data_IF_501963394695
#
_entry.id   IF_501963394695
#
_cell.length_a   1.000
_cell.length_b   1.000
_cell.length_c   1.000
_cell.angle_alpha   90.00
_cell.angle_beta   90.00
_cell.angle_gamma   90.00
#
_symmetry.space_group_name_H-M   'P 1'
#
loop_
_entity.id
_entity.type
_entity.pdbx_description
1 polymer ?
#
# COMPACT_ATOMS: atom_id res chain seq x y z
N UNK A 1 -21.81 -4.65 -12.63
CA UNK A 1 -22.72 -4.85 -14.09
C UNK A 1 -24.14 -4.71 -13.73
N UNK A 2 -24.88 -3.99 -13.79
CA UNK A 2 -25.77 -3.53 -13.55
C UNK A 2 -26.84 -4.97 -14.27
N UNK A 3 -28.23 -5.08 -13.89
CA UNK A 3 -28.99 -6.65 -15.07
C UNK A 3 -29.60 -5.48 -15.52
N UNK A 4 -29.77 -4.97 -16.41
CA UNK A 4 -30.33 -4.69 -17.36
C UNK A 4 -30.81 -5.52 -18.73
N UNK A 5 -31.93 -5.19 -19.19
CA UNK A 5 -32.52 -5.61 -20.63
C UNK A 5 -31.96 -5.58 -21.34
N UNK A 6 -30.68 -4.68 -21.63
CA UNK A 6 -28.96 -5.31 -22.50
C UNK A 6 -28.68 -6.14 -22.37
N UNK A 7 -28.07 -6.45 -21.17
CA UNK A 7 -27.37 -7.94 -20.99
C UNK A 7 -28.23 -9.28 -21.25
N UNK A 8 -29.41 -9.36 -21.47
CA UNK A 8 -30.43 -10.41 -21.90
C UNK A 8 -29.82 -10.37 -23.22
N UNK A 9 -30.40 -9.52 -23.83
CA UNK A 9 -29.77 -9.12 -25.48
C UNK A 9 -28.56 -9.72 -25.77
N UNK A 10 -27.88 -8.82 -25.00
CA UNK A 10 -25.57 -9.43 -25.79
C UNK A 10 -25.97 -10.48 -25.56
N UNK A 11 -26.56 -11.70 -24.43
CA UNK A 11 -26.52 -13.09 -24.30
C UNK A 11 -26.79 -13.70 -25.53
N UNK A 12 -28.16 -13.32 -25.79
CA UNK A 12 -28.98 -13.93 -27.25
C UNK A 12 -28.20 -13.85 -28.46
N UNK A 13 -27.23 -12.49 -28.47
CA UNK A 13 -26.47 -12.02 -29.74
C UNK A 13 -25.15 -12.95 -29.43
N UNK A 14 -24.40 -12.95 -28.73
CA UNK A 14 -23.22 -14.03 -28.36
C UNK A 14 -23.54 -15.26 -28.46
N UNK A 15 -24.72 -16.26 -28.14
CA UNK A 15 -25.18 -16.97 -28.48
C UNK A 15 -25.07 -17.50 -30.14
N UNK A 16 -26.12 -16.32 -30.79
CA UNK A 16 -26.07 -16.71 -31.79
C UNK A 16 -24.69 -16.85 -32.61
N UNK A 17 -23.67 -16.10 -32.36
CA UNK A 17 -22.46 -15.95 -32.94
C UNK A 17 -21.49 -17.81 -32.27
N UNK A 18 -22.54 -18.40 -31.22
CA UNK A 18 -22.00 -19.45 -31.04
C UNK A 18 -21.16 -19.41 -30.02
N UNK A 19 -20.84 -18.53 -28.54
CA UNK A 19 -20.83 -18.98 -27.67
C UNK A 19 -21.80 -19.48 -26.78
N UNK A 20 -21.27 -20.05 -25.50
CA UNK A 20 -22.15 -20.86 -25.03
C UNK A 20 -22.25 -20.32 -23.59
N UNK A 21 -23.68 -19.85 -22.82
CA UNK A 21 -23.79 -19.14 -21.80
C UNK A 21 -23.65 -20.07 -20.74
N UNK A 22 -22.66 -20.12 -19.82
CA UNK A 22 -22.70 -21.18 -18.64
C UNK A 22 -23.12 -20.59 -17.86
N UNK A 23 -23.98 -19.75 -17.34
CA UNK A 23 -24.56 -18.88 -16.17
C UNK A 23 -23.48 -18.52 -15.62
N UNK A 24 -23.69 -17.70 -14.05
CA UNK A 24 -22.92 -16.75 -13.56
C UNK A 24 -22.65 -17.49 -12.53
N UNK A 25 -21.24 -17.19 -12.43
CA UNK A 25 -20.05 -18.03 -11.43
C UNK A 25 -20.58 -16.99 -9.96
N UNK A 26 -20.61 -17.77 -9.27
CA UNK A 26 -20.99 -17.37 -7.47
C UNK A 26 -20.27 -17.43 -7.19
N UNK A 27 -18.71 -18.27 -7.60
CA UNK A 27 -17.58 -18.08 -7.05
C UNK A 27 -16.23 -17.27 -7.39
N UNK A 28 -15.74 -16.70 -6.74
CA UNK A 28 -14.51 -15.34 -7.63
C UNK A 28 -13.25 -16.16 -7.86
N UNK A 29 -13.34 -17.60 -7.13
CA UNK A 29 -12.07 -18.67 -7.93
C UNK A 29 -12.39 -19.29 -9.35
N UNK A 30 -13.82 -19.39 -9.74
CA UNK A 30 -14.41 -19.67 -10.82
C UNK A 30 -14.81 -18.68 -11.93
N UNK A 31 -13.91 -17.54 -11.81
CA UNK A 31 -14.15 -16.22 -13.09
C UNK A 31 -12.94 -15.65 -13.32
N UNK A 32 -12.53 -15.29 -14.43
CA UNK A 32 -11.42 -14.60 -15.30
C UNK A 32 -11.61 -13.25 -14.22
N UNK A 33 -12.84 -12.62 -13.88
CA UNK A 33 -13.30 -11.68 -13.66
C UNK A 33 -14.39 -11.27 -12.62
N UNK A 34 -14.01 -10.78 -11.36
CA UNK A 34 -14.92 -10.70 -10.51
C UNK A 34 -16.71 -10.05 -11.39
N UNK A 35 -17.32 -10.59 -10.79
CA UNK A 35 -18.75 -9.95 -11.20
C UNK A 35 -18.97 -8.78 -10.79
N UNK A 36 -18.57 -8.18 -9.55
CA UNK A 36 -18.81 -6.83 -8.92
C UNK A 36 -17.29 -6.21 -8.50
N UNK A 37 -17.44 -4.54 -9.16
CA UNK A 37 -16.00 -4.09 -8.81
C UNK A 37 -16.72 -2.70 -7.98
N UNK A 38 -15.95 -2.53 -6.65
CA UNK A 38 -15.76 -1.89 -6.03
C UNK A 38 -15.15 -0.57 -7.11
N UNK A 39 -15.98 0.45 -7.07
CA UNK A 39 -15.59 1.78 -7.56
C UNK A 39 -15.87 2.92 -6.57
N UNK A 40 -14.48 4.06 -6.48
CA UNK A 40 -14.16 4.76 -5.86
C UNK A 40 -14.56 5.80 -6.73
N UNK A 41 -15.64 7.04 -6.61
CA UNK A 41 -15.84 8.04 -6.95
C UNK A 41 -15.25 9.39 -6.59
N UNK A 42 -14.19 9.69 -6.98
CA UNK A 42 -13.47 10.80 -5.94
C UNK A 42 -14.24 12.22 -6.58
N UNK A 43 -14.68 12.90 -5.57
CA UNK A 43 -14.89 14.34 -5.87
C UNK A 43 -14.01 14.87 -4.86
N UNK A 44 -13.68 16.50 -5.45
CA UNK A 44 -12.79 17.30 -4.77
C UNK A 44 -12.06 16.75 -3.00
N UNK A 45 -11.21 16.26 -3.27
CA UNK A 45 -10.39 16.54 -1.69
C UNK A 45 -11.03 15.24 -1.36
N UNK A 46 -10.93 13.89 -1.92
CA UNK A 46 -11.19 12.59 -1.06
C UNK A 46 -10.63 12.55 0.20
N UNK A 47 -9.56 13.39 1.07
CA UNK A 47 -9.27 12.99 2.54
C UNK A 47 -10.21 13.14 3.29
N UNK A 48 -11.00 13.92 3.07
CA UNK A 48 -12.05 14.37 3.94
C UNK A 48 -13.33 13.34 4.20
N UNK A 49 -13.41 13.11 2.97
CA UNK A 49 -14.14 11.47 2.70
C UNK A 49 -13.62 10.35 3.81
N UNK A 50 -12.60 9.85 4.12
CA UNK A 50 -12.22 8.86 4.87
C UNK A 50 -12.60 8.99 6.53
N UNK A 51 -13.00 7.98 7.02
CA UNK A 51 -12.74 7.28 8.54
C UNK A 51 -11.73 7.97 9.18
N UNK A 52 -11.45 8.29 10.82
CA UNK A 52 -10.65 8.87 11.14
C UNK A 52 -9.78 7.86 11.03
N UNK A 53 -9.93 6.43 11.57
CA UNK A 53 -8.56 5.66 11.62
C UNK A 53 -7.71 5.59 10.34
N UNK A 54 -8.16 5.73 9.48
CA UNK A 54 -7.64 6.09 7.66
C UNK A 54 -6.68 7.03 7.82
N UNK A 55 -7.52 8.42 8.11
CA UNK A 55 -6.50 9.77 8.09
C UNK A 55 -5.83 10.09 8.83
N UNK A 56 -5.63 8.74 9.99
CA UNK A 56 -4.34 8.53 11.34
C UNK A 56 -3.44 7.83 10.87
N UNK A 57 -3.59 6.53 9.81
CA UNK A 57 -3.11 5.83 9.18
C UNK A 57 -2.05 6.31 8.07
N UNK A 58 -2.68 7.43 7.61
CA UNK A 58 -1.66 8.44 6.39
C UNK A 58 -1.22 9.49 7.17
N UNK A 59 -1.85 9.51 8.22
CA UNK A 59 -0.41 10.69 9.23
C UNK A 59 0.75 10.04 9.90
N UNK A 60 0.64 8.79 10.31
CA UNK A 60 1.34 8.03 10.90
C UNK A 60 2.26 7.53 9.85
N UNK A 61 1.95 7.46 8.53
CA UNK A 61 2.85 6.93 7.26
C UNK A 61 3.61 8.35 6.89
N UNK A 62 3.36 9.37 7.05
CA UNK A 62 4.22 10.53 6.70
C UNK A 62 4.97 10.44 7.61
N UNK A 63 4.43 10.64 9.48
CA UNK A 63 5.64 10.90 10.24
C UNK A 63 6.92 9.17 10.18
N UNK A 64 6.68 8.47 9.61
CA UNK A 64 7.54 7.81 9.36
C UNK A 64 8.34 7.84 8.22
N UNK A 65 8.20 8.46 7.71
CA UNK A 65 8.93 8.75 6.45
C UNK A 65 8.58 8.60 5.06
N UNK A 66 7.18 7.68 5.32
CA UNK A 66 7.03 7.03 3.59
C UNK A 66 6.82 8.29 2.68
N UNK A 67 7.40 7.99 1.60
CA UNK A 67 7.30 8.78 0.46
C UNK A 67 6.82 8.14 -1.06
N UNK A 68 5.74 8.58 -1.62
CA UNK A 68 4.41 8.02 -2.61
C UNK A 68 5.10 8.64 -3.63
N UNK A 69 5.20 8.27 -4.93
CA UNK A 69 5.20 8.93 -6.18
C UNK A 69 5.28 8.12 -7.42
N UNK A 70 5.08 8.66 -8.59
CA UNK A 70 4.57 8.12 -9.88
C UNK A 70 5.78 7.87 -10.62
N UNK A 71 6.09 6.44 -10.09
CA UNK A 71 7.20 5.81 -11.41
C UNK A 71 7.17 5.79 -12.69
N UNK A 72 8.44 5.75 -13.34
CA UNK A 72 8.05 5.89 -14.86
C UNK A 72 8.97 4.36 -15.29
N UNK A 73 9.20 3.98 -16.57
CA UNK A 73 9.77 3.06 -17.32
C UNK A 73 10.62 2.75 -16.55
N UNK A 74 11.64 3.55 -16.13
CA UNK A 74 13.34 3.08 -15.41
C UNK A 74 12.98 2.79 -14.10
N UNK A 75 11.99 3.16 -12.94
CA UNK A 75 11.57 2.47 -11.76
C UNK A 75 11.02 0.60 -12.32
N UNK A 76 11.09 0.30 -13.29
CA UNK A 76 10.30 -1.53 -13.51
C UNK A 76 11.26 -1.92 -12.85
N UNK A 77 12.82 -2.09 -13.15
CA UNK A 77 13.88 -2.82 -11.86
C UNK A 77 13.28 -3.11 -10.89
N UNK A 78 13.49 -1.92 -10.15
CA UNK A 78 12.95 -1.77 -8.76
C UNK A 78 11.59 -2.37 -8.34
N UNK A 79 10.79 -2.34 -9.17
CA UNK A 79 9.22 -2.98 -8.83
C UNK A 79 9.29 -4.41 -9.21
N UNK A 80 9.98 -4.52 -9.72
CA UNK A 80 9.81 -6.07 -10.44
C UNK A 80 10.78 -6.63 -9.08
N UNK A 81 11.51 -6.15 -8.50
CA UNK A 81 12.29 -6.68 -7.05
C UNK A 81 11.43 -6.80 -6.08
N UNK A 82 10.80 -5.94 -6.17
CA UNK A 82 9.88 -6.20 -4.71
C UNK A 82 8.61 -7.39 -4.99
N UNK A 83 8.11 -7.36 -6.53
CA UNK A 83 7.71 -8.56 -7.03
C UNK A 83 7.48 -9.67 -6.80
N UNK A 84 9.39 -9.90 -6.91
CA UNK A 84 9.82 -10.99 -7.10
C UNK A 84 10.10 -11.58 -5.24
N UNK A 85 10.34 -10.52 -4.60
CA UNK A 85 10.28 -10.80 -3.51
C UNK A 85 8.79 -11.55 -2.89
N UNK A 86 8.05 -10.82 -3.17
CA UNK A 86 6.75 -11.03 -3.24
C UNK A 86 6.04 -12.89 -3.27
N UNK A 87 6.59 -13.21 -4.68
CA UNK A 87 6.81 -14.41 -4.99
C UNK A 87 7.36 -15.25 -4.29
N UNK A 88 9.04 -14.86 -3.84
CA UNK A 88 9.33 -16.02 -3.03
C UNK A 88 8.43 -16.11 -1.72
N UNK A 89 7.90 -14.84 -0.85
CA UNK A 89 7.31 -15.28 -0.03
C UNK A 89 6.13 -15.89 0.10
N UNK A 90 5.07 -15.60 -0.57
CA UNK A 90 4.49 -16.26 -0.83
C UNK A 90 4.15 -17.87 -1.88
N UNK A 91 5.12 -18.31 -2.27
CA UNK A 91 4.94 -19.35 -3.16
C UNK A 91 4.49 -19.28 -4.57
N UNK A 92 4.25 -18.00 -5.38
CA UNK A 92 3.00 -17.65 -6.27
C UNK A 92 4.21 -17.16 -7.28
N UNK A 93 3.35 -17.52 -8.47
CA UNK A 93 4.28 -16.70 -9.78
C UNK A 93 3.46 -15.66 -10.41
N UNK A 94 4.43 -14.71 -10.63
CA UNK A 94 3.69 -13.26 -10.76
C UNK A 94 4.27 -13.05 -12.12
N UNK A 95 3.45 -11.55 -12.60
CA UNK A 95 4.30 -10.97 -14.03
C UNK A 95 5.69 -10.86 -13.50
N UNK A 96 6.69 -10.47 -15.12
CA UNK A 96 8.07 -10.16 -15.02
C UNK A 96 8.25 -8.80 -15.29
N UNK A 97 9.53 -8.29 -15.21
CA UNK A 97 9.55 -7.11 -15.81
C UNK A 97 9.40 -7.10 -17.32
N UNK A 98 9.52 -7.81 -18.13
CA UNK A 98 9.30 -7.37 -19.43
C UNK A 98 8.24 -6.76 -19.59
N UNK A 99 6.66 -8.42 -18.77
CA UNK A 99 5.26 -8.04 -19.25
C UNK A 99 4.75 -6.79 -18.58
N UNK A 100 5.29 -6.05 -17.64
CA UNK A 100 5.15 -4.75 -17.11
C UNK A 100 5.66 -3.34 -18.02
N UNK A 101 6.38 -3.79 -18.57
CA UNK A 101 7.66 -2.81 -19.36
C UNK A 101 6.38 -2.86 -20.58
N UNK A 102 6.09 -3.63 -21.61
CA UNK A 102 5.20 -3.51 -22.48
C UNK A 102 3.96 -2.94 -22.06
N UNK A 103 3.41 -3.02 -21.08
CA UNK A 103 1.71 -2.95 -20.70
C UNK A 103 1.83 -1.41 -20.63
N UNK A 104 3.16 -0.59 -20.07
CA UNK A 104 3.68 0.88 -19.89
C UNK A 104 3.97 1.40 -21.04
N UNK A 105 4.74 0.76 -22.62
CA UNK A 105 4.40 1.15 -23.50
C UNK A 105 3.18 1.16 -24.57
N UNK A 106 1.99 0.42 -23.98
CA UNK A 106 0.81 -0.16 -24.82
C UNK A 106 0.54 1.27 -24.63
N UNK A 107 -0.23 1.39 -22.95
CA UNK A 107 -1.27 2.27 -22.32
C UNK A 107 -0.22 3.54 -22.30
N UNK A 108 1.07 4.03 -22.08
CA UNK A 108 1.67 5.11 -22.36
C UNK A 108 1.23 5.97 -21.06
N UNK A 109 0.43 7.06 -20.94
CA UNK A 109 0.09 8.00 -20.17
C UNK A 109 -0.81 7.39 -19.70
N UNK A 110 -1.91 6.28 -19.77
CA UNK A 110 -2.84 5.78 -18.77
C UNK A 110 -2.39 4.43 -18.31
N UNK A 111 -1.13 4.15 -18.34
CA UNK A 111 -0.25 3.16 -17.10
C UNK A 111 0.08 4.15 -16.03
N UNK A 112 -0.66 3.48 -14.63
CA UNK A 112 -0.13 4.20 -13.48
C UNK A 112 0.98 3.16 -12.68
N UNK A 113 2.19 3.33 -12.92
CA UNK A 113 2.78 2.84 -11.26
C UNK A 113 3.22 3.81 -10.30
N UNK A 114 2.68 3.28 -9.35
CA UNK A 114 2.87 3.80 -8.20
C UNK A 114 3.82 3.33 -7.06
N UNK A 115 4.74 3.70 -6.81
CA UNK A 115 5.78 3.49 -5.49
C UNK A 115 6.03 4.24 -4.00
N UNK A 116 6.23 3.25 -3.50
CA UNK A 116 6.64 4.13 -2.22
C UNK A 116 7.88 3.78 -1.33
N UNK A 117 8.36 4.35 -0.80
CA UNK A 117 9.67 4.33 -0.39
C UNK A 117 9.97 4.96 0.99
N UNK A 118 11.22 4.16 2.14
CA UNK A 118 11.39 4.87 3.20
C UNK A 118 12.83 4.83 3.20
N UNK A 119 13.26 6.06 3.61
CA UNK A 119 15.02 6.41 3.13
C UNK A 119 15.39 5.49 4.89
N UNK A 120 15.70 4.43 5.02
CA UNK A 120 15.78 4.03 6.20
C UNK A 120 17.06 4.23 7.21
N UNK A 121 18.43 4.77 6.45
CA UNK A 121 19.54 4.92 7.42
C UNK A 121 19.10 6.52 7.88
N UNK A 122 18.20 7.76 6.98
CA UNK A 122 18.07 8.88 7.44
C UNK A 122 17.32 8.28 8.76
N UNK A 123 16.17 7.59 9.04
CA UNK A 123 15.28 7.40 9.62
C UNK A 123 15.98 6.71 11.22
N UNK A 124 17.02 6.06 10.78
CA UNK A 124 17.51 5.56 11.82
C UNK A 124 18.39 6.36 12.39
N UNK A 125 18.79 7.37 11.98
CA UNK A 125 19.47 8.91 12.35
C UNK A 125 18.62 9.65 13.53
N UNK A 126 17.25 9.95 12.55
CA UNK A 126 16.35 10.22 13.71
C UNK A 126 16.07 10.02 14.26
N UNK A 127 15.82 8.37 14.60
CA UNK A 127 15.36 7.65 15.70
C UNK A 127 16.65 7.76 16.72
N UNK A 128 17.58 7.84 16.59
CA UNK A 128 18.76 7.91 17.59
C UNK A 128 19.05 9.07 18.23
N UNK A 129 18.32 10.24 17.56
CA UNK A 129 18.40 11.68 17.78
C UNK A 129 17.54 11.91 19.11
N UNK A 130 16.43 11.44 18.33
CA UNK A 130 14.79 11.30 19.46
C UNK A 130 15.49 10.64 20.74
N UNK A 131 15.98 9.48 20.36
CA UNK A 131 16.77 8.45 21.88
C UNK A 131 17.01 9.35 22.96
N UNK A 132 18.25 9.90 22.42
CA UNK A 132 19.32 10.91 23.09
C UNK A 132 18.04 11.96 24.23
N UNK A 133 17.28 12.74 22.85
CA UNK A 133 16.58 14.00 23.53
C UNK A 133 15.68 13.51 24.91
N UNK A 134 15.09 12.17 24.57
CA UNK A 134 14.28 11.51 25.51
C UNK A 134 15.61 11.21 26.94
N UNK A 135 15.97 10.47 26.45
CA UNK A 135 17.19 10.45 27.68
C UNK A 135 18.02 11.51 29.02
N UNK A 136 17.98 13.17 28.20
CA UNK A 136 17.89 13.84 28.57
C UNK A 136 16.76 14.70 29.21
N UNK A 137 15.76 14.68 28.88
CA UNK A 137 14.42 15.16 29.94
C UNK A 137 14.46 13.91 30.45
N UNK A 138 14.41 12.80 30.86
CA UNK A 138 14.43 11.62 31.59
C UNK A 138 15.65 12.00 32.60
N UNK A 139 16.63 12.68 32.34
CA UNK A 139 17.72 12.83 33.72
C UNK A 139 17.13 14.09 34.25
N UNK A 140 16.80 15.33 33.67
CA UNK A 140 15.98 16.38 34.12
C UNK A 140 14.60 16.44 34.63
N UNK A 141 13.91 15.46 34.26
CA UNK A 141 12.82 15.28 35.29
C UNK A 141 12.95 14.57 36.22
N UNK A 142 12.40 16.01 37.55
CA UNK A 142 12.06 15.07 38.87
C UNK A 142 11.24 13.98 39.35
N UNK A 143 11.33 13.36 40.20
CA UNK A 143 10.85 12.00 41.06
C UNK A 143 9.23 12.44 40.90
N UNK A 144 8.74 13.57 41.53
CA UNK A 144 7.31 14.42 41.49
C UNK A 144 6.44 14.23 40.60
N UNK A 145 7.25 14.03 39.17
CA UNK A 145 6.58 14.28 37.96
C UNK A 145 6.26 12.93 37.35
N UNK A 146 6.35 12.28 38.07
CA UNK A 146 5.39 10.51 37.83
C UNK A 146 4.69 9.92 36.54
N UNK A 147 3.71 10.83 36.16
CA UNK A 147 2.87 10.80 34.65
C UNK A 147 4.14 11.43 33.25
N UNK A 148 4.72 12.39 33.87
CA UNK A 148 5.53 13.01 32.83
C UNK A 148 6.74 11.22 32.52
N UNK A 149 7.33 11.01 33.41
CA UNK A 149 8.64 9.90 33.62
C UNK A 149 8.02 8.57 33.14
N UNK A 150 6.70 8.38 33.45
CA UNK A 150 6.20 7.13 32.83
C UNK A 150 5.64 6.91 31.02
N UNK A 151 5.88 8.68 30.48
CA UNK A 151 5.26 8.99 29.23
C UNK A 151 6.84 8.61 28.55
N UNK A 152 8.08 9.29 29.38
CA UNK A 152 9.14 9.10 28.48
C UNK A 152 9.35 8.09 28.75
N UNK A 153 9.46 6.70 29.46
CA UNK A 153 9.92 5.63 29.37
C UNK A 153 8.86 4.94 28.38
N UNK A 154 7.69 4.95 28.53
CA UNK A 154 7.45 4.51 27.46
C UNK A 154 7.65 5.05 25.80
N UNK A 155 8.27 5.84 25.79
CA UNK A 155 8.79 6.36 24.52
C UNK A 155 9.73 6.12 24.52
N UNK A 156 11.06 5.98 25.31
CA UNK A 156 12.56 5.78 24.81
C UNK A 156 11.93 4.09 24.48
N UNK A 157 11.16 3.14 25.26
CA UNK A 157 11.17 1.66 24.87
C UNK A 157 10.50 0.78 23.65
N UNK A 158 9.73 2.46 22.74
CA UNK A 158 9.50 2.52 21.60
C UNK A 158 10.33 2.83 20.54
N UNK A 159 10.84 3.50 20.71
CA UNK A 159 12.17 4.42 20.05
C UNK A 159 12.87 3.34 20.09
N UNK A 160 13.77 3.08 21.01
CA UNK A 160 14.74 1.38 21.32
C UNK A 160 14.38 0.19 20.24
N UNK A 161 12.76 0.04 20.57
CA UNK A 161 11.91 -0.94 19.22
C UNK A 161 12.37 -0.90 17.91
N UNK A 162 11.82 0.45 17.81
CA UNK A 162 11.91 1.04 15.99
C UNK A 162 13.68 0.94 15.88
N UNK A 163 14.54 1.31 16.56
CA UNK A 163 15.81 1.36 16.00
C UNK A 163 16.37 -0.18 16.02
N UNK A 164 16.20 -1.31 16.98
CA UNK A 164 16.53 -2.47 16.79
C UNK A 164 15.88 -3.21 15.17
N UNK A 165 14.55 -2.71 15.09
CA UNK A 165 13.71 -3.10 13.55
C UNK A 165 14.55 -2.51 12.50
N UNK A 166 14.85 -1.31 12.70
CA UNK A 166 15.73 -1.08 11.21
C UNK A 166 17.17 -1.50 11.24
N UNK A 167 17.99 -1.93 12.27
CA UNK A 167 19.47 -2.03 12.48
C UNK A 167 19.53 -3.71 12.02
N UNK A 168 18.41 -4.55 11.80
CA UNK A 168 17.85 -5.46 11.25
C UNK A 168 18.20 -5.59 9.54
N UNK A 169 18.00 -4.38 8.96
CA UNK A 169 17.37 -4.29 7.59
C UNK A 169 19.06 -4.06 7.18
#
# INVERSE_FOLDING_TARGET
>A
VEENINTLKTIEILQKCGAEWTGRTQNISQSIQPRYQANVYTKENIINTFPKHTKRLIKDSDKRGVQTYRGTIDDLKAFSNVIALTESRKGVSLRNEEYFRKLMKIYGNDAYLHLAKVNLPKRLEQYKAQLIEIQDNLSETSDNQKKRLKKLKQQETSIKKYITELDDY
#
